data_IF_463560470109
#
_entry.id   IF_463560470109
#
_cell.length_a   1.000
_cell.length_b   1.000
_cell.length_c   1.000
_cell.angle_alpha   90.00
_cell.angle_beta   90.00
_cell.angle_gamma   90.00
#
_symmetry.space_group_name_H-M   'P 1'
#
loop_
_entity.id
_entity.type
_entity.pdbx_description
1 polymer ?
#
# COMPACT_ATOMS: atom_id res chain seq x y z
N UNK A 1 16.66 -58.92 -6.39
CA UNK A 1 18.26 -59.57 -6.05
C UNK A 1 18.21 -58.18 -4.65
N UNK A 2 18.49 -58.62 -3.79
CA UNK A 2 19.71 -59.02 -3.23
C UNK A 2 20.72 -58.08 -3.63
N UNK A 3 21.57 -57.01 -2.75
CA UNK A 3 22.16 -57.84 -1.73
C UNK A 3 22.55 -56.24 -0.52
N UNK A 4 22.65 -57.25 0.51
CA UNK A 4 22.91 -56.80 2.04
C UNK A 4 24.33 -56.21 2.43
N UNK A 5 24.11 -54.93 3.75
CA UNK A 5 25.19 -55.09 4.49
C UNK A 5 24.75 -53.38 5.27
N UNK A 6 24.42 -53.86 6.59
CA UNK A 6 25.35 -53.93 7.37
C UNK A 6 25.71 -53.16 8.77
N UNK A 7 25.31 -53.25 10.12
CA UNK A 7 25.06 -52.26 11.19
C UNK A 7 26.79 -52.07 11.39
N UNK A 8 26.33 -51.41 12.32
CA UNK A 8 27.19 -51.12 13.87
C UNK A 8 27.92 -49.51 14.32
N UNK A 9 26.81 -49.57 15.22
CA UNK A 9 27.17 -48.29 16.40
C UNK A 9 27.77 -47.17 16.56
N UNK A 10 27.14 -46.31 17.21
CA UNK A 10 27.28 -46.42 18.63
C UNK A 10 26.47 -45.26 19.20
N UNK A 11 25.29 -44.86 20.63
CA UNK A 11 25.58 -44.27 21.36
C UNK A 11 25.89 -43.10 21.58
N UNK A 12 25.72 -41.96 21.62
CA UNK A 12 26.26 -41.06 22.76
C UNK A 12 25.05 -39.97 23.30
N UNK A 13 24.46 -40.23 24.27
CA UNK A 13 23.44 -39.61 24.92
C UNK A 13 24.35 -38.46 25.28
N UNK A 14 23.58 -37.06 25.02
CA UNK A 14 23.68 -35.83 25.71
C UNK A 14 22.35 -35.38 26.04
N UNK A 15 22.67 -35.09 27.74
CA UNK A 15 22.11 -34.63 28.98
C UNK A 15 21.85 -33.14 28.37
N UNK A 16 21.00 -33.12 29.47
CA UNK A 16 20.00 -31.47 28.81
C UNK A 16 20.72 -29.86 29.50
N UNK A 17 20.44 -29.05 28.88
CA UNK A 17 20.34 -27.59 29.41
C UNK A 17 18.96 -27.11 29.42
N UNK A 18 17.81 -27.35 29.94
CA UNK A 18 16.72 -26.21 29.62
C UNK A 18 17.29 -24.74 29.72
N UNK A 19 16.63 -24.27 28.89
CA UNK A 19 16.39 -22.87 29.17
C UNK A 19 15.70 -22.24 28.32
N UNK A 20 14.23 -21.44 28.77
CA UNK A 20 13.06 -20.99 27.97
C UNK A 20 13.44 -20.01 26.68
N UNK A 21 12.31 -20.37 25.82
CA UNK A 21 12.30 -20.06 24.28
C UNK A 21 12.54 -18.60 24.56
N UNK A 22 13.37 -17.30 23.48
CA UNK A 22 12.61 -16.42 22.81
C UNK A 22 12.05 -16.85 21.72
N UNK A 23 10.99 -16.56 21.54
CA UNK A 23 10.23 -16.92 20.48
C UNK A 23 10.93 -15.72 19.40
N UNK A 24 11.75 -16.89 18.51
CA UNK A 24 12.30 -16.82 17.33
C UNK A 24 11.09 -16.70 15.86
N UNK A 25 10.95 -15.47 15.63
CA UNK A 25 10.16 -15.51 14.73
C UNK A 25 10.95 -15.56 13.39
N UNK A 26 10.91 -16.87 12.90
CA UNK A 26 11.40 -17.51 11.76
C UNK A 26 10.69 -16.62 9.96
N UNK A 27 11.00 -15.51 10.28
CA UNK A 27 10.43 -14.74 8.56
C UNK A 27 11.72 -14.93 7.65
N UNK A 28 10.75 -16.73 6.88
CA UNK A 28 11.62 -16.81 5.68
C UNK A 28 11.94 -15.77 5.01
N UNK A 29 13.42 -15.51 4.97
CA UNK A 29 14.11 -14.58 3.80
C UNK A 29 13.84 -14.62 2.68
N UNK A 30 12.77 -14.10 2.07
CA UNK A 30 12.31 -13.70 0.69
C UNK A 30 12.61 -12.21 0.33
N UNK A 31 13.74 -12.27 0.13
CA UNK A 31 14.49 -10.77 -0.94
C UNK A 31 13.05 -10.58 -1.79
N UNK A 32 12.29 -10.00 -1.92
CA UNK A 32 11.48 -9.21 -3.00
C UNK A 32 11.93 -7.65 -2.50
N UNK A 33 12.33 -7.36 -3.18
CA UNK A 33 12.44 -5.63 -3.78
C UNK A 33 10.81 -5.60 -4.17
N UNK A 34 9.87 -5.51 -3.19
CA UNK A 34 8.76 -5.02 -3.65
C UNK A 34 8.69 -3.80 -3.23
N UNK A 35 8.61 -2.73 -4.14
CA UNK A 35 8.34 -1.57 -4.72
C UNK A 35 6.71 -1.28 -4.10
N UNK A 36 7.22 -0.18 -2.95
CA UNK A 36 5.80 -0.11 -2.13
C UNK A 36 5.20 0.43 -3.12
N UNK A 37 4.11 -0.37 -3.57
CA UNK A 37 2.53 -0.31 -4.53
C UNK A 37 1.73 -1.08 -3.38
N UNK A 38 1.97 -0.81 -1.87
CA UNK A 38 0.96 -1.76 -0.97
C UNK A 38 -0.10 -1.35 -0.91
N UNK A 39 -1.26 -1.84 -1.94
CA UNK A 39 -2.74 -1.29 -1.46
C UNK A 39 -2.75 -2.69 -0.19
N UNK A 40 -2.72 -2.59 1.33
CA UNK A 40 -2.81 -3.35 2.57
C UNK A 40 -5.01 -3.15 2.28
N UNK A 41 -5.09 -4.41 2.03
CA UNK A 41 -6.61 -3.97 2.29
C UNK A 41 -7.09 -4.94 3.63
N UNK A 42 -7.86 -4.39 4.60
CA UNK A 42 -8.46 -4.98 5.82
C UNK A 42 -10.00 -4.10 5.88
N UNK A 43 -10.87 -5.82 5.62
CA UNK A 43 -11.92 -5.29 5.74
C UNK A 43 -12.50 -4.65 7.13
N UNK A 44 -12.43 -3.55 7.34
CA UNK A 44 -13.39 -2.50 8.57
C UNK A 44 -12.79 -0.45 7.66
N UNK A 45 -13.41 -0.12 7.42
CA UNK A 45 -13.79 1.41 6.39
C UNK A 45 -12.19 1.32 6.10
N UNK A 46 -11.74 0.96 4.58
CA UNK A 46 -11.10 0.94 4.32
C UNK A 46 -9.99 2.54 4.19
N UNK A 47 -9.06 2.32 4.72
CA UNK A 47 -8.73 3.94 4.98
C UNK A 47 -7.27 3.62 3.01
N UNK A 48 -7.55 5.13 2.22
CA UNK A 48 -6.95 4.95 1.23
C UNK A 48 -5.78 6.22 0.70
N UNK A 49 -4.76 5.55 1.12
CA UNK A 49 -3.53 7.06 1.09
C UNK A 49 -2.99 7.07 -0.20
N UNK A 50 -3.09 8.10 -0.77
CA UNK A 50 -2.29 8.12 -2.26
C UNK A 50 -1.57 9.38 -2.27
N UNK A 51 0.15 8.62 -2.63
CA UNK A 51 1.21 9.34 -2.48
C UNK A 51 2.10 8.71 -3.92
N UNK A 52 2.85 9.69 -4.53
CA UNK A 52 3.88 9.17 -5.03
C UNK A 52 3.42 9.88 -6.67
N UNK A 53 3.09 9.07 -7.97
CA UNK A 53 2.84 9.37 -9.04
C UNK A 53 1.19 8.39 -8.81
N UNK A 54 0.52 9.56 -9.42
CA UNK A 54 -0.69 9.19 -9.57
C UNK A 54 -0.96 8.43 -10.74
N UNK A 55 -1.77 6.93 -10.89
CA UNK A 55 -2.16 6.18 -11.77
C UNK A 55 -3.49 6.49 -12.09
N UNK A 56 -3.93 6.91 -13.12
CA UNK A 56 -4.86 7.00 -13.84
C UNK A 56 -5.86 5.78 -13.83
N UNK A 57 -7.10 5.75 -13.35
CA UNK A 57 -8.26 4.52 -13.11
C UNK A 57 -8.04 3.87 -11.55
N UNK A 58 -7.17 4.79 -10.74
CA UNK A 58 -7.11 4.39 -9.27
C UNK A 58 -8.43 4.06 -8.22
N UNK A 59 -9.03 3.06 -8.11
CA UNK A 59 -9.86 2.84 -7.13
C UNK A 59 -10.08 3.40 -6.52
N UNK A 60 -11.08 4.18 -6.17
CA UNK A 60 -10.89 4.99 -4.41
C UNK A 60 -12.48 4.55 -3.97
N UNK A 61 -13.46 3.91 -5.04
CA UNK A 61 -15.04 3.26 -4.54
C UNK A 61 -15.47 2.73 -3.26
N UNK A 62 -14.08 2.22 -2.50
CA UNK A 62 -14.22 1.06 -1.28
C UNK A 62 -13.94 2.10 -0.17
N UNK A 63 -13.10 3.05 -0.53
CA UNK A 63 -12.43 4.22 0.98
C UNK A 63 -13.62 5.12 1.53
N UNK A 64 -13.34 4.70 2.64
CA UNK A 64 -14.32 5.89 3.74
C UNK A 64 -13.24 7.08 3.93
N UNK A 65 -12.25 6.75 3.76
CA UNK A 65 -11.18 8.38 4.34
C UNK A 65 -9.92 8.06 3.36
N UNK A 66 -9.99 9.04 2.29
CA UNK A 66 -8.89 9.00 1.74
C UNK A 66 -7.94 10.48 1.20
N UNK A 67 -6.55 9.96 2.16
CA UNK A 67 -5.83 11.00 2.10
C UNK A 67 -4.85 11.03 1.07
N UNK A 68 -4.74 12.46 0.78
CA UNK A 68 -3.61 12.32 -0.57
C UNK A 68 -2.62 13.64 0.14
N UNK A 69 -1.32 12.76 0.14
CA UNK A 69 -0.27 13.28 0.37
C UNK A 69 0.66 13.87 -0.49
N UNK A 70 2.19 13.72 -0.77
CA UNK A 70 2.87 14.31 -1.67
C UNK A 70 2.44 13.65 -3.13
N UNK A 71 2.08 14.18 -3.99
CA UNK A 71 1.42 13.20 -5.38
C UNK A 71 2.00 14.39 -6.62
N UNK A 72 1.60 13.72 -7.40
CA UNK A 72 2.35 14.07 -9.13
C UNK A 72 1.78 13.38 -9.78
N UNK A 73 0.57 14.03 -10.50
CA UNK A 73 -0.17 13.79 -11.58
C UNK A 73 0.63 14.04 -13.12
N UNK A 74 0.96 13.28 -13.31
CA UNK A 74 1.25 13.26 -15.17
C UNK A 74 0.50 14.12 -16.26
N UNK A 75 1.47 14.67 -17.16
CA UNK A 75 0.65 15.48 -17.74
C UNK A 75 -0.37 15.46 -18.78
N UNK A 76 -1.68 15.95 -18.61
CA UNK A 76 -3.20 15.45 -19.41
C UNK A 76 -3.49 14.87 -18.52
N UNK A 77 -3.44 14.37 -17.65
CA UNK A 77 -4.42 13.23 -16.71
C UNK A 77 -4.79 14.19 -15.37
N UNK A 78 -6.45 13.67 -15.36
CA UNK A 78 -7.06 14.72 -13.93
C UNK A 78 -6.99 13.51 -13.14
N UNK A 79 -6.80 14.22 -11.70
CA UNK A 79 -6.86 13.02 -10.59
C UNK A 79 -8.22 13.26 -10.13
N UNK A 80 -8.40 11.90 -10.48
CA UNK A 80 -10.41 11.81 -10.81
C UNK A 80 -10.33 11.25 -9.72
N UNK A 81 -11.43 11.94 -8.53
CA UNK A 81 -11.97 11.26 -7.65
C UNK A 81 -13.36 11.25 -7.31
N UNK A 82 -13.99 11.44 -8.70
CA UNK A 82 -15.67 11.47 -9.13
C UNK A 82 -15.99 10.24 -8.47
N UNK A 83 -15.48 9.06 -8.04
CA UNK A 83 -16.02 7.59 -7.65
C UNK A 83 -15.96 7.69 -5.99
N UNK A 84 -15.38 8.73 -5.28
CA UNK A 84 -15.76 8.61 -3.98
C UNK A 84 -16.69 8.68 -3.39
N UNK A 85 -16.66 7.08 -2.24
CA UNK A 85 -17.81 6.40 -1.84
C UNK A 85 -18.50 7.62 -1.03
N UNK A 86 -19.97 7.50 -0.76
CA UNK A 86 -21.06 8.41 -0.48
C UNK A 86 -20.53 8.79 1.18
N UNK A 87 -20.33 9.96 1.71
CA UNK A 87 -19.78 10.13 3.03
C UNK A 87 -18.36 9.80 3.16
N UNK A 88 -17.56 9.67 2.48
CA UNK A 88 -15.82 9.61 2.47
C UNK A 88 -15.78 10.75 2.83
N UNK A 89 -14.46 11.18 3.38
CA UNK A 89 -13.20 12.03 3.50
C UNK A 89 -12.25 11.93 3.31
N UNK A 90 -11.97 12.94 2.63
CA UNK A 90 -10.81 13.83 0.93
C UNK A 90 -9.59 14.37 1.77
N UNK A 91 -8.73 14.25 2.08
CA UNK A 91 -8.08 14.66 2.81
C UNK A 91 -6.86 15.09 2.30
N UNK A 92 -6.41 16.42 1.49
CA UNK A 92 -5.12 16.77 1.18
C UNK A 92 -3.98 17.01 2.50
N UNK A 93 -3.20 16.64 2.52
CA UNK A 93 -1.99 16.82 3.79
C UNK A 93 -0.76 16.89 2.94
N UNK A 94 -0.29 16.75 1.84
CA UNK A 94 0.95 16.48 1.35
C UNK A 94 0.81 18.12 -0.25
N UNK A 95 1.98 18.21 -0.87
CA UNK A 95 1.76 19.01 -2.15
C UNK A 95 1.41 18.08 -3.26
N UNK A 96 0.58 18.55 -4.19
CA UNK A 96 -0.13 17.60 -5.66
C UNK A 96 0.41 18.18 -6.46
N UNK A 97 1.06 17.65 -7.46
CA UNK A 97 1.64 19.15 -8.38
C UNK A 97 0.87 18.09 -9.33
N UNK A 98 1.01 19.11 -11.14
CA UNK A 98 0.27 18.92 -11.97
C UNK A 98 1.59 18.78 -12.97
N UNK A 99 1.32 17.78 -13.94
CA UNK A 99 2.72 17.73 -15.08
C UNK A 99 1.66 18.88 -16.36
N UNK A 100 3.02 19.77 -17.05
CA UNK A 100 2.99 21.23 -17.71
C UNK A 100 2.42 20.19 -19.45
N UNK A 101 0.94 20.28 -20.08
CA UNK A 101 0.54 20.37 -21.24
C UNK A 101 -0.66 21.46 -21.71
N UNK A 102 -0.56 21.61 -22.71
CA UNK A 102 -1.40 22.39 -23.04
C UNK A 102 -3.18 21.22 -23.59
N UNK A 103 -4.16 21.60 -22.72
CA UNK A 103 -5.38 20.72 -22.89
C UNK A 103 -6.32 21.38 -21.96
N UNK A 104 -7.74 20.56 -22.67
CA UNK A 104 -9.14 21.06 -21.93
C UNK A 104 -9.04 20.83 -20.63
N UNK A 105 -8.26 20.02 -19.36
CA UNK A 105 -8.60 19.82 -18.63
C UNK A 105 -9.83 18.78 -17.80
N UNK A 106 -10.14 18.58 -16.71
CA UNK A 106 -9.57 19.39 -15.53
C UNK A 106 -8.44 18.34 -15.00
N UNK A 107 -7.54 19.56 -14.11
CA UNK A 107 -6.86 18.81 -13.40
C UNK A 107 -7.11 17.55 -12.45
N UNK A 108 -7.88 18.19 -11.50
CA UNK A 108 -8.84 17.44 -10.26
C UNK A 108 -10.32 17.73 -10.98
N UNK A 109 -10.96 16.12 -10.88
CA UNK A 109 -12.37 15.84 -11.05
C UNK A 109 -12.74 15.37 -9.47
N UNK A 110 -13.56 15.99 -8.67
CA UNK A 110 -14.29 15.89 -7.54
C UNK A 110 -15.91 15.75 -7.92
N UNK A 111 -16.59 14.44 -7.67
CA UNK A 111 -17.56 14.18 -7.45
C UNK A 111 -17.91 13.19 -6.29
N UNK A 112 -19.64 12.95 -6.25
CA UNK A 112 -19.99 12.21 -5.07
C UNK A 112 -20.90 13.05 -4.29
N UNK A 113 -21.55 11.90 -2.99
CA UNK A 113 -22.34 12.49 -2.40
C UNK A 113 -22.43 12.37 -0.67
N UNK A 114 -22.38 13.61 -0.19
CA UNK A 114 -22.14 13.91 1.47
C UNK A 114 -20.86 13.47 1.42
N UNK A 115 -19.66 14.27 0.84
CA UNK A 115 -18.34 14.07 1.13
C UNK A 115 -17.93 15.34 1.57
N UNK A 116 -17.08 14.39 2.75
CA UNK A 116 -16.19 15.97 3.38
C UNK A 116 -14.59 16.23 2.69
N UNK A 117 -14.59 17.23 2.38
CA UNK A 117 -13.47 17.52 1.42
C UNK A 117 -12.65 18.58 2.65
N UNK A 118 -11.28 17.85 2.94
CA UNK A 118 -10.33 19.00 3.75
C UNK A 118 -9.20 18.95 3.20
N UNK A 119 -8.68 19.86 3.69
CA UNK A 119 -6.49 20.22 3.55
C UNK A 119 -6.01 21.22 4.18
N UNK A 120 -4.77 21.04 4.75
CA UNK A 120 -3.73 21.41 5.45
C UNK A 120 -2.49 21.37 3.86
N UNK A 121 -2.26 20.64 3.20
CA UNK A 121 -1.67 20.31 1.56
C UNK A 121 -1.86 21.50 0.88
N UNK A 122 -1.26 21.18 -0.25
CA UNK A 122 -1.44 22.49 -1.26
C UNK A 122 -0.99 21.68 -2.87
N UNK A 123 -2.53 22.31 -3.40
CA UNK A 123 -2.63 21.81 -4.81
C UNK A 123 -1.94 22.91 -5.76
N UNK A 124 -0.91 22.55 -6.51
CA UNK A 124 0.08 23.22 -7.24
C UNK A 124 -0.04 22.99 -8.72
N UNK A 125 -0.59 23.92 -9.53
CA UNK A 125 -1.09 23.99 -10.81
C UNK A 125 -0.20 24.20 -11.78
N UNK A 126 1.20 24.44 -11.04
CA UNK A 126 2.69 25.09 -11.76
C UNK A 126 2.11 27.06 -12.12
#
# INVERSE_FOLDING_TARGET
MKFFSATLAAFALLAATANGSPMLRQGKGGSVTQSSDSVTQSSSSSNCNLTGTYKKGTDISSCSSITIGSLSVPAGVTLDLSKAKTGATIEFTGTTTFGTQKWAGPLVLLGGNDLMVKGSGTLDGQ
#
